data_IF_370009987627
#
_entry.id   IF_370009987627
#
_cell.length_a   1.000
_cell.length_b   1.000
_cell.length_c   1.000
_cell.angle_alpha   90.00
_cell.angle_beta   90.00
_cell.angle_gamma   90.00
#
_symmetry.space_group_name_H-M   'P 1'
#
loop_
_entity.id
_entity.type
_entity.pdbx_description
1 polymer ?
#
# COMPACT_ATOMS: atom_id res chain seq x y z
N UNK A 1 6.89 -9.22 19.36
CA UNK A 1 6.71 -10.59 19.03
C UNK A 1 6.52 -10.91 17.70
N UNK A 2 6.83 -11.75 16.78
CA UNK A 2 6.23 -11.52 15.44
C UNK A 2 4.67 -12.47 15.29
N UNK A 3 4.03 -12.28 14.32
CA UNK A 3 2.52 -12.45 14.17
C UNK A 3 2.74 -13.90 13.31
N UNK A 4 3.05 -14.85 13.37
CA UNK A 4 3.60 -15.92 12.21
C UNK A 4 1.95 -16.44 12.13
N UNK A 5 1.15 -16.38 12.22
CA UNK A 5 -0.32 -16.10 11.58
C UNK A 5 -0.59 -15.21 10.28
N UNK A 6 -0.08 -13.78 10.70
CA UNK A 6 -0.61 -13.10 9.74
C UNK A 6 0.82 -13.32 8.71
N UNK A 7 2.05 -13.22 9.01
CA UNK A 7 2.69 -13.48 8.43
C UNK A 7 2.86 -14.94 6.83
N UNK A 8 2.40 -15.97 7.60
CA UNK A 8 2.09 -16.98 6.51
C UNK A 8 1.28 -17.18 5.71
N UNK A 9 0.54 -15.81 6.28
CA UNK A 9 -1.13 -15.29 5.19
C UNK A 9 -0.42 -14.62 4.02
N UNK A 10 0.95 -14.04 4.07
CA UNK A 10 1.39 -13.53 3.03
C UNK A 10 2.40 -14.15 2.53
N UNK A 11 3.35 -15.25 2.91
CA UNK A 11 4.12 -16.17 1.86
C UNK A 11 2.93 -16.65 1.06
N UNK A 12 3.72 -17.06 -0.40
CA UNK A 12 3.52 -17.58 -1.40
C UNK A 12 2.47 -19.00 -1.38
N UNK A 13 2.72 -19.68 -0.59
CA UNK A 13 2.90 -21.34 0.23
C UNK A 13 1.41 -21.33 1.02
N UNK A 14 0.95 -22.66 0.97
CA UNK A 14 0.07 -22.88 1.81
C UNK A 14 0.18 -24.14 2.27
N UNK A 15 -0.60 -24.87 3.81
CA UNK A 15 -0.41 -25.83 3.39
C UNK A 15 -1.30 -26.88 2.82
N UNK A 16 -0.29 -28.06 2.38
CA UNK A 16 0.67 -28.65 3.02
C UNK A 16 2.11 -27.97 2.70
N UNK A 17 2.40 -27.36 2.05
CA UNK A 17 4.00 -26.58 1.40
C UNK A 17 4.63 -25.81 2.30
N UNK A 18 3.58 -25.58 3.53
CA UNK A 18 5.08 -24.76 4.75
C UNK A 18 5.76 -25.39 5.50
N UNK A 19 6.34 -24.89 5.60
CA UNK A 19 7.22 -26.35 5.95
C UNK A 19 8.33 -25.35 7.59
N UNK A 20 7.61 -24.46 7.80
CA UNK A 20 8.75 -24.05 9.33
C UNK A 20 7.44 -23.92 10.29
N UNK A 21 7.91 -24.87 11.15
CA UNK A 21 7.18 -25.89 12.60
C UNK A 21 7.45 -24.14 13.65
N UNK A 22 7.85 -23.47 13.51
CA UNK A 22 8.27 -22.71 14.74
C UNK A 22 9.46 -21.55 14.66
N UNK A 23 9.48 -20.53 15.11
CA UNK A 23 10.48 -19.33 15.13
C UNK A 23 11.55 -19.60 16.05
N UNK A 24 12.58 -19.56 16.18
CA UNK A 24 13.16 -19.26 16.93
C UNK A 24 14.28 -18.03 17.49
N UNK A 25 15.28 -17.45 17.49
CA UNK A 25 15.46 -16.14 17.95
C UNK A 25 15.43 -15.22 16.72
N UNK A 26 15.10 -14.22 16.69
CA UNK A 26 14.75 -13.04 16.26
C UNK A 26 15.28 -11.55 16.59
N UNK A 27 16.28 -10.84 15.47
CA UNK A 27 16.56 -9.50 15.33
C UNK A 27 16.15 -9.29 14.39
N UNK A 28 15.20 -8.22 14.37
CA UNK A 28 14.06 -7.61 13.32
C UNK A 28 15.32 -6.71 12.41
N UNK A 29 14.99 -7.69 11.00
CA UNK A 29 15.33 -6.71 9.57
C UNK A 29 16.86 -7.40 9.89
N UNK A 30 17.55 -7.90 10.21
CA UNK A 30 18.88 -8.38 10.73
C UNK A 30 18.90 -10.23 10.31
N UNK A 31 18.50 -10.64 11.23
CA UNK A 31 18.54 -12.20 11.36
C UNK A 31 17.25 -12.77 11.82
N UNK A 32 17.06 -13.97 11.56
CA UNK A 32 16.29 -15.22 11.81
C UNK A 32 16.73 -16.51 12.02
N UNK A 33 16.54 -17.10 12.91
CA UNK A 33 16.64 -18.72 13.07
C UNK A 33 14.38 -19.40 13.43
N UNK A 34 14.59 -20.32 12.49
CA UNK A 34 13.23 -21.05 12.64
C UNK A 34 13.91 -22.64 12.38
N UNK A 35 13.00 -23.70 12.92
CA UNK A 35 12.69 -24.81 13.26
C UNK A 35 11.89 -25.89 11.76
N UNK A 36 12.41 -27.11 11.49
CA UNK A 36 11.66 -27.93 10.99
C UNK A 36 12.13 -29.21 11.59
N UNK A 37 11.24 -30.02 12.35
CA UNK A 37 11.30 -31.19 12.58
C UNK A 37 10.42 -31.78 11.27
N UNK A 38 11.50 -33.19 11.11
CA UNK A 38 11.35 -33.86 10.44
C UNK A 38 10.74 -35.44 10.58
N UNK A 39 9.56 -35.55 10.74
CA UNK A 39 8.92 -37.00 10.72
C UNK A 39 8.63 -37.51 9.16
N UNK A 40 8.75 -38.98 9.88
CA UNK A 40 8.90 -40.05 8.57
C UNK A 40 7.68 -39.85 8.11
N UNK A 41 6.81 -39.25 8.49
CA UNK A 41 5.19 -39.37 7.67
C UNK A 41 4.80 -37.57 6.85
N UNK A 42 5.97 -37.41 7.15
CA UNK A 42 6.26 -35.89 5.84
C UNK A 42 6.24 -36.68 4.22
N UNK A 43 4.85 -36.11 3.58
CA UNK A 43 4.79 -36.85 2.12
C UNK A 43 5.64 -36.87 1.63
N UNK A 44 7.09 -36.36 1.08
CA UNK A 44 8.22 -36.03 0.44
C UNK A 44 9.09 -37.43 0.70
N UNK A 45 8.95 -37.68 2.11
CA UNK A 45 9.75 -39.14 2.58
C UNK A 45 9.36 -40.43 1.44
N UNK A 46 8.20 -40.94 1.48
CA UNK A 46 7.69 -42.12 0.70
C UNK A 46 8.53 -42.14 -0.45
N UNK A 47 8.01 -40.85 -0.81
CA UNK A 47 8.44 -41.13 -2.79
C UNK A 47 9.88 -40.53 -3.26
N UNK A 48 10.59 -39.92 -2.33
CA UNK A 48 12.18 -39.45 -2.55
C UNK A 48 12.99 -40.74 -3.36
N UNK A 49 13.41 -41.24 -2.08
CA UNK A 49 14.04 -42.12 -2.28
C UNK A 49 13.56 -43.76 -1.87
N UNK A 50 12.99 -44.95 -2.37
CA UNK A 50 12.62 -45.77 -1.68
C UNK A 50 13.38 -46.49 -0.94
N UNK A 51 13.37 -46.78 0.23
CA UNK A 51 14.06 -47.41 1.20
C UNK A 51 15.27 -47.06 1.79
N UNK A 52 15.67 -44.95 1.68
CA UNK A 52 16.38 -43.98 2.23
C UNK A 52 15.66 -42.87 2.54
N UNK A 53 15.13 -42.59 3.11
CA UNK A 53 14.60 -41.19 3.12
C UNK A 53 15.16 -40.29 3.56
N UNK A 54 15.27 -39.58 2.32
CA UNK A 54 16.24 -38.31 2.95
C UNK A 54 14.95 -37.49 2.24
N UNK A 55 15.64 -35.72 2.91
CA UNK A 55 14.75 -34.77 2.80
C UNK A 55 15.47 -34.23 1.65
N UNK A 56 14.51 -33.91 0.42
CA UNK A 56 14.67 -33.51 -0.93
C UNK A 56 16.10 -31.99 -0.62
N UNK A 57 16.87 -31.42 -1.25
CA UNK A 57 17.93 -30.97 -1.17
C UNK A 57 17.15 -29.38 -1.63
N UNK A 58 15.75 -29.31 -2.71
CA UNK A 58 15.08 -28.07 -3.14
C UNK A 58 13.96 -27.84 -1.65
N UNK A 59 13.79 -28.96 -0.96
CA UNK A 59 12.68 -28.38 0.25
C UNK A 59 13.65 -27.69 1.45
N UNK A 60 14.85 -28.09 1.72
CA UNK A 60 16.12 -26.79 2.21
C UNK A 60 16.04 -25.79 2.15
N UNK A 61 16.20 -25.62 0.71
CA UNK A 61 16.26 -24.28 0.16
C UNK A 61 14.80 -23.51 0.03
N UNK A 62 13.56 -24.03 -0.06
CA UNK A 62 12.76 -23.77 -0.16
C UNK A 62 12.24 -23.40 2.05
N UNK A 63 12.53 -23.87 2.57
CA UNK A 63 12.53 -23.89 3.97
C UNK A 63 13.09 -22.44 4.48
N UNK A 64 14.25 -22.55 3.59
CA UNK A 64 15.24 -21.18 4.09
C UNK A 64 14.50 -20.27 3.38
N UNK A 65 13.96 -20.08 2.45
CA UNK A 65 12.49 -19.36 1.35
C UNK A 65 11.91 -18.41 2.17
N UNK A 66 11.61 -19.50 2.90
CA UNK A 66 10.34 -19.23 4.04
C UNK A 66 10.91 -18.28 4.96
N UNK A 67 11.67 -18.78 5.98
CA UNK A 67 12.33 -18.14 6.77
C UNK A 67 12.71 -16.84 6.38
N UNK A 68 13.50 -16.13 5.32
CA UNK A 68 13.85 -15.71 4.59
C UNK A 68 12.38 -14.32 4.27
N UNK A 69 11.68 -14.82 3.80
CA UNK A 69 10.23 -13.77 3.75
C UNK A 69 9.68 -13.53 4.94
N UNK A 70 9.06 -14.62 6.02
CA UNK A 70 8.96 -14.01 7.60
C UNK A 70 9.83 -12.96 7.88
N UNK A 71 11.14 -13.30 7.54
CA UNK A 71 12.30 -11.77 8.19
C UNK A 71 12.17 -10.64 7.33
N UNK A 72 11.57 -10.52 6.28
CA UNK A 72 11.49 -9.35 5.07
C UNK A 72 9.92 -8.98 5.61
N UNK A 73 8.74 -9.55 5.42
CA UNK A 73 7.55 -9.53 6.06
C UNK A 73 7.09 -8.51 7.32
N UNK A 74 8.18 -9.41 8.05
CA UNK A 74 8.09 -9.15 9.49
C UNK A 74 8.65 -8.30 10.22
N UNK A 75 9.84 -6.92 9.03
CA UNK A 75 9.93 -6.05 8.50
C UNK A 75 9.14 -4.63 9.19
N UNK A 76 8.99 -4.06 10.27
CA UNK A 76 8.49 -3.01 10.10
C UNK A 76 8.04 -1.68 9.19
N UNK A 77 9.07 -1.81 7.97
CA UNK A 77 8.76 -1.25 7.02
C UNK A 77 8.20 -2.05 6.08
N UNK A 78 7.76 -2.94 6.17
CA UNK A 78 7.25 -3.80 4.64
C UNK A 78 5.52 -3.54 4.83
N UNK A 79 5.01 -3.35 3.39
CA UNK A 79 3.74 -2.64 3.10
C UNK A 79 3.17 -4.45 3.58
N UNK A 80 1.84 -3.82 4.54
CA UNK A 80 0.77 -4.85 5.06
C UNK A 80 0.36 -6.22 4.08
N UNK A 81 0.53 -5.68 2.18
CA UNK A 81 0.36 -6.42 1.39
C UNK A 81 1.38 -7.17 1.08
N UNK A 82 2.94 -6.53 1.27
CA UNK A 82 4.00 -7.43 0.46
C UNK A 82 4.10 -9.02 0.37
N UNK A 83 4.14 -9.23 -0.47
CA UNK A 83 4.52 -10.61 -0.99
C UNK A 83 6.08 -10.92 -1.45
N UNK A 84 6.72 -12.29 -0.79
CA UNK A 84 8.10 -12.07 -1.07
C UNK A 84 8.39 -13.51 -1.95
N UNK A 85 8.89 -13.21 -3.05
CA UNK A 85 8.93 -14.72 -3.83
C UNK A 85 10.35 -15.09 -3.96
N UNK A 86 11.11 -16.11 -3.99
CA UNK A 86 12.39 -16.37 -4.55
C UNK A 86 12.65 -16.14 -5.98
N UNK A 87 13.83 -15.30 -6.39
CA UNK A 87 14.11 -15.05 -7.86
C UNK A 87 15.45 -15.60 -8.51
N UNK A 88 16.51 -15.83 -6.98
CA UNK A 88 17.38 -16.64 -7.38
C UNK A 88 18.03 -17.57 -6.29
N UNK A 89 18.84 -18.45 -6.50
CA UNK A 89 19.58 -19.44 -5.41
C UNK A 89 21.20 -19.44 -6.05
N UNK A 90 22.07 -19.14 -4.77
CA UNK A 90 23.25 -18.37 -5.79
C UNK A 90 24.01 -19.16 -4.59
N UNK A 91 25.29 -19.67 -4.97
CA UNK A 91 26.42 -20.39 -3.81
C UNK A 91 25.81 -21.64 -3.27
N UNK A 92 24.66 -23.12 -3.67
CA UNK A 92 24.33 -24.23 -2.84
C UNK A 92 25.30 -24.68 -2.69
N UNK A 93 25.58 -25.06 -1.68
CA UNK A 93 26.06 -26.74 -1.03
C UNK A 93 24.80 -27.42 -0.06
N UNK A 94 25.06 -28.36 -0.48
CA UNK A 94 24.22 -29.55 0.30
C UNK A 94 25.63 -30.25 0.57
N UNK A 95 25.64 -30.49 2.62
CA UNK A 95 26.53 -31.24 2.98
C UNK A 95 26.72 -32.32 3.70
N UNK A 96 25.34 -32.86 4.25
CA UNK A 96 24.99 -33.90 4.11
C UNK A 96 23.41 -33.87 4.09
N UNK A 97 23.33 -35.74 4.32
CA UNK A 97 22.27 -36.32 4.14
C UNK A 97 21.06 -35.68 5.58
N UNK A 98 20.27 -35.18 5.03
CA UNK A 98 19.22 -34.47 5.97
C UNK A 98 17.44 -35.90 6.05
N UNK A 99 17.48 -36.57 7.24
CA UNK A 99 16.71 -37.81 7.17
C UNK A 99 15.65 -37.66 8.74
N UNK A 100 14.21 -38.66 8.34
CA UNK A 100 13.42 -38.55 9.55
C UNK A 100 14.42 -38.61 10.72
N UNK A 101 13.72 -37.94 11.88
CA UNK A 101 13.95 -37.88 13.43
C UNK A 101 14.89 -36.45 13.29
N UNK A 102 15.67 -35.62 12.46
CA UNK A 102 16.85 -34.61 12.23
C UNK A 102 15.60 -33.53 12.84
N UNK A 103 16.05 -32.63 13.54
CA UNK A 103 15.46 -31.04 13.60
C UNK A 103 16.46 -30.40 12.77
N UNK A 104 15.87 -29.95 11.53
CA UNK A 104 16.29 -28.91 11.20
C UNK A 104 16.51 -27.15 11.69
N UNK A 105 17.93 -26.43 12.10
CA UNK A 105 17.92 -25.43 12.28
C UNK A 105 17.65 -24.60 11.25
N UNK A 106 16.97 -23.70 10.63
CA UNK A 106 17.24 -22.77 9.37
C UNK A 106 17.84 -21.04 9.69
N UNK A 107 18.96 -20.78 9.47
CA UNK A 107 19.21 -19.53 9.83
C UNK A 107 19.14 -18.68 8.93
N UNK A 108 18.49 -17.71 8.92
CA UNK A 108 18.80 -16.60 7.78
C UNK A 108 19.26 -15.31 8.07
N UNK A 109 20.08 -14.22 7.41
CA UNK A 109 20.64 -13.85 7.89
C UNK A 109 20.57 -12.44 6.63
N UNK A 110 19.55 -11.44 6.57
CA UNK A 110 19.47 -10.18 5.60
C UNK A 110 20.85 -9.15 5.00
N UNK A 111 21.47 -9.54 4.15
CA UNK A 111 22.13 -8.17 3.59
C UNK A 111 21.59 -7.40 3.40
N UNK A 112 22.18 -6.30 2.11
CA UNK A 112 21.89 -5.22 1.74
C UNK A 112 20.76 -5.15 1.02
N UNK A 113 19.66 -4.26 1.18
CA UNK A 113 18.46 -4.18 0.95
C UNK A 113 18.11 -3.35 -0.41
N UNK A 114 17.68 -3.45 -1.64
CA UNK A 114 17.24 -2.24 -2.40
C UNK A 114 15.43 -2.71 -2.56
N UNK A 115 14.66 -1.00 -3.46
CA UNK A 115 13.50 -1.38 -2.54
C UNK A 115 12.72 -2.21 -3.25
N UNK A 116 12.90 -3.06 -4.02
CA UNK A 116 12.05 -4.36 -4.33
C UNK A 116 13.03 -5.69 -4.27
N UNK A 117 14.33 -6.20 -3.66
CA UNK A 117 15.13 -7.08 -3.91
C UNK A 117 15.87 -7.36 -2.87
N UNK A 118 15.72 -8.32 -1.99
CA UNK A 118 16.45 -8.64 -0.80
C UNK A 118 17.34 -9.73 -1.18
N UNK A 119 18.56 -9.62 -0.49
CA UNK A 119 19.72 -10.85 -0.70
C UNK A 119 19.85 -11.02 0.89
N UNK A 120 19.75 -12.54 1.24
CA UNK A 120 19.86 -12.97 2.53
C UNK A 120 20.81 -14.10 2.13
N UNK A 121 21.63 -14.44 2.96
CA UNK A 121 22.77 -15.42 3.59
C UNK A 121 21.22 -16.41 4.40
N UNK A 122 21.80 -17.62 3.88
CA UNK A 122 20.65 -18.63 4.80
C UNK A 122 21.42 -19.93 4.85
N UNK A 123 21.38 -20.68 5.76
CA UNK A 123 22.23 -21.38 6.18
C UNK A 123 20.99 -22.63 7.37
N UNK A 124 21.47 -23.98 6.68
CA UNK A 124 20.78 -24.88 7.96
C UNK A 124 21.57 -25.91 8.17
N UNK A 125 20.83 -25.83 9.50
CA UNK A 125 22.12 -27.09 10.73
C UNK A 125 21.02 -28.41 11.37
N UNK A 126 22.10 -29.54 11.31
CA UNK A 126 21.51 -30.60 12.09
C UNK A 126 22.04 -30.51 13.16
N UNK A 127 21.67 -30.19 14.73
CA UNK A 127 22.88 -29.92 15.64
C UNK A 127 23.92 -28.95 15.74
N UNK A 128 25.12 -29.22 15.73
CA UNK A 128 26.50 -28.38 15.23
C UNK A 128 26.49 -28.51 13.70
N UNK A 129 25.92 -29.24 13.33
CA UNK A 129 26.48 -29.56 11.57
C UNK A 129 25.76 -28.95 10.51
N UNK A 130 26.37 -28.04 9.71
CA UNK A 130 25.89 -27.36 8.86
C UNK A 130 25.59 -28.49 7.52
N UNK A 131 24.08 -28.47 6.95
CA UNK A 131 23.72 -29.58 5.97
C UNK A 131 23.23 -29.20 4.82
N UNK A 132 23.12 -27.61 4.89
CA UNK A 132 22.85 -26.54 3.51
C UNK A 132 23.13 -25.41 3.77
N UNK A 133 23.99 -24.83 2.69
CA UNK A 133 23.44 -23.20 2.62
C UNK A 133 23.55 -22.83 1.10
N UNK A 134 22.91 -21.63 0.72
CA UNK A 134 22.59 -20.61 0.11
C UNK A 134 22.85 -19.35 0.06
N UNK A 135 22.94 -18.50 -1.03
CA UNK A 135 22.55 -16.94 -1.29
C UNK A 135 21.48 -17.04 -1.94
N UNK A 136 19.91 -16.44 -1.52
CA UNK A 136 19.09 -16.15 -1.80
C UNK A 136 19.04 -14.79 -1.98
N UNK A 137 18.05 -14.78 -3.66
CA UNK A 137 17.78 -13.30 -4.28
C UNK A 137 16.36 -13.37 -4.01
N UNK A 138 15.37 -12.48 -3.51
CA UNK A 138 14.27 -12.08 -3.07
C UNK A 138 13.62 -10.95 -3.67
N UNK A 139 12.37 -11.43 -4.09
CA UNK A 139 11.78 -10.22 -4.84
C UNK A 139 10.37 -9.50 -3.71
N UNK A 140 10.76 -8.54 -3.52
CA UNK A 140 9.13 -7.69 -2.78
C UNK A 140 8.34 -7.28 -3.80
N UNK A 141 7.20 -8.00 -3.65
CA UNK A 141 6.21 -7.17 -4.54
C UNK A 141 5.09 -6.45 -3.85
N UNK A 142 4.40 -5.61 -4.42
CA UNK A 142 2.66 -5.15 -4.18
C UNK A 142 2.21 -6.02 -4.10
N UNK A 143 1.76 -6.88 -3.03
CA UNK A 143 0.72 -7.91 -2.97
C UNK A 143 -0.77 -7.05 -3.54
N UNK A 144 -1.94 -7.84 -3.77
CA UNK A 144 -3.55 -7.50 -3.19
C UNK A 144 -3.45 -6.08 -2.72
N UNK A 145 -4.86 -5.66 -2.66
CA UNK A 145 -5.15 -4.36 -2.14
C UNK A 145 -5.43 -5.09 -0.47
N UNK A 146 -4.62 -4.34 0.80
CA UNK A 146 -5.08 -4.77 1.98
C UNK A 146 -6.63 -3.70 2.31
N UNK A 147 -7.29 -4.47 2.71
CA UNK A 147 -8.71 -3.60 3.59
C UNK A 147 -8.75 -4.29 4.86
N UNK A 148 -8.63 -3.39 6.08
CA UNK A 148 -8.83 -3.44 7.29
C UNK A 148 -9.98 -3.94 7.72
N UNK A 149 -10.36 -4.97 8.49
CA UNK A 149 -11.65 -6.07 8.71
C UNK A 149 -12.92 -4.95 9.29
N UNK A 150 -13.15 -3.56 9.76
CA UNK A 150 -13.61 -2.98 10.41
C UNK A 150 -13.88 -2.05 8.83
N UNK A 151 -13.20 -1.62 7.83
CA UNK A 151 -13.38 -1.12 6.85
C UNK A 151 -15.16 -1.26 6.20
N UNK A 152 -15.93 -0.68 5.78
CA UNK A 152 -16.81 -0.85 4.72
C UNK A 152 -16.34 -0.82 3.32
N UNK A 153 -16.25 -2.05 2.36
CA UNK A 153 -15.94 -1.40 1.26
C UNK A 153 -17.03 -2.23 0.31
N UNK A 154 -17.72 -1.34 -0.45
CA UNK A 154 -18.84 -1.72 -1.24
C UNK A 154 -18.03 -3.24 -2.34
N UNK A 155 -18.93 -4.53 -2.61
CA UNK A 155 -17.87 -5.13 -3.57
C UNK A 155 -17.65 -4.90 -5.01
N UNK A 156 -18.13 -3.87 -5.32
CA UNK A 156 -18.31 -3.53 -6.84
C UNK A 156 -16.78 -2.41 -6.75
N UNK A 157 -16.66 -1.84 -5.61
CA UNK A 157 -15.27 -1.13 -5.61
C UNK A 157 -14.41 -1.46 -5.98
N UNK A 158 -13.44 -0.80 -6.99
CA UNK A 158 -11.89 -1.29 -7.45
C UNK A 158 -11.05 -1.16 -6.83
N UNK A 159 -9.73 -1.48 -6.21
CA UNK A 159 -8.73 -1.49 -5.09
C UNK A 159 -7.62 -1.83 -6.47
N UNK A 160 -6.68 -1.03 -6.62
CA UNK A 160 -5.45 -1.19 -7.32
C UNK A 160 -4.78 -2.33 -6.23
N UNK A 161 -3.64 -2.85 -7.04
CA UNK A 161 -2.13 -3.51 -6.13
C UNK A 161 -1.53 -2.76 -4.80
N UNK A 162 -1.33 -3.24 -3.81
CA UNK A 162 -0.48 -2.43 -3.10
C UNK A 162 -1.97 -1.39 -1.91
N UNK A 163 -2.84 -1.00 -2.57
CA UNK A 163 -3.55 -0.57 -1.60
C UNK A 163 -3.83 -0.93 -0.41
N UNK A 164 -3.76 0.36 0.60
CA UNK A 164 -4.03 -0.15 2.01
C UNK A 164 -5.42 0.78 2.05
N UNK A 165 -6.51 0.30 2.96
CA UNK A 165 -7.62 1.03 3.16
C UNK A 165 -7.81 0.43 4.76
N UNK A 166 -7.12 1.54 5.77
CA UNK A 166 -7.28 1.74 6.95
C UNK A 166 -9.07 1.50 7.94
N UNK A 167 -8.34 1.11 9.14
CA UNK A 167 -9.86 1.24 10.05
C UNK A 167 -10.75 2.22 9.79
N UNK A 168 -12.10 1.73 9.54
CA UNK A 168 -13.35 2.25 9.49
C UNK A 168 -13.94 3.12 8.41
N UNK A 169 -12.89 2.92 7.35
CA UNK A 169 -13.12 3.47 6.21
C UNK A 169 -14.54 3.26 5.56
N UNK A 170 -15.29 3.74 4.73
CA UNK A 170 -16.75 3.68 4.12
C UNK A 170 -16.17 4.02 2.75
N UNK A 171 -16.31 2.72 1.57
CA UNK A 171 -15.91 3.15 0.19
C UNK A 171 -17.18 2.56 -1.07
N UNK A 172 -17.95 3.48 -1.33
CA UNK A 172 -18.79 2.96 -2.10
C UNK A 172 -18.77 2.63 -3.40
N UNK A 173 -19.80 2.30 -4.29
CA UNK A 173 -20.24 1.06 -5.22
C UNK A 173 -19.36 2.06 -6.44
N UNK A 174 -19.11 3.04 -6.70
CA UNK A 174 -18.65 3.84 -8.16
C UNK A 174 -17.56 4.03 -8.01
N UNK A 175 -16.56 3.56 -6.82
CA UNK A 175 -15.01 3.75 -6.50
C UNK A 175 -14.21 3.22 -7.16
N UNK A 176 -13.02 4.06 -8.04
CA UNK A 176 -12.06 3.22 -8.24
C UNK A 176 -10.75 4.05 -7.35
N UNK A 177 -9.68 2.98 -6.76
CA UNK A 177 -8.86 3.40 -6.43
C UNK A 177 -7.47 2.81 -6.93
N UNK A 178 -6.86 3.61 -7.60
CA UNK A 178 -5.30 3.35 -8.22
C UNK A 178 -4.76 2.15 -6.99
N UNK A 179 -3.29 1.98 -7.83
CA UNK A 179 -2.23 1.30 -6.83
C UNK A 179 -1.54 1.79 -5.92
N UNK A 180 -1.15 1.12 -4.59
CA UNK A 180 -0.37 1.93 -4.30
C UNK A 180 -1.02 3.05 -3.55
N UNK A 181 -1.94 3.22 -3.30
CA UNK A 181 -2.98 4.09 -2.22
C UNK A 181 -2.52 4.02 -0.94
N UNK A 182 -2.75 4.77 -0.26
CA UNK A 182 -2.80 5.08 1.27
C UNK A 182 -4.31 5.85 1.70
N UNK A 183 -5.17 5.12 2.34
CA UNK A 183 -6.15 5.20 2.70
C UNK A 183 -6.43 5.39 4.48
N UNK A 184 -6.08 6.41 5.11
CA UNK A 184 -6.09 6.34 6.62
C UNK A 184 -7.29 6.15 6.90
N UNK A 185 -7.69 5.97 8.38
CA UNK A 185 -8.84 5.51 9.53
C UNK A 185 -9.81 6.46 9.03
N UNK A 186 -10.89 6.06 8.54
CA UNK A 186 -12.31 6.83 9.47
C UNK A 186 -12.36 7.46 7.86
N UNK A 187 -11.63 7.57 6.69
CA UNK A 187 -12.29 8.15 5.21
C UNK A 187 -13.45 7.65 4.73
N UNK A 188 -14.18 8.60 4.16
CA UNK A 188 -15.07 8.35 3.15
C UNK A 188 -15.08 8.14 1.93
N UNK A 189 -15.45 7.38 0.86
CA UNK A 189 -14.97 7.86 -0.32
C UNK A 189 -16.16 7.05 -1.27
N UNK A 190 -17.21 8.16 -1.95
CA UNK A 190 -18.21 7.78 -2.83
C UNK A 190 -18.44 8.42 -3.64
N UNK A 191 -19.75 8.29 -4.46
CA UNK A 191 -20.15 8.40 -5.44
C UNK A 191 -19.12 7.93 -7.17
N UNK A 192 -19.22 8.87 -7.95
CA UNK A 192 -18.77 8.14 -8.77
C UNK A 192 -17.06 8.49 -8.76
N UNK A 193 -16.26 8.20 -8.81
CA UNK A 193 -14.90 8.58 -8.34
C UNK A 193 -14.10 8.07 -8.53
N UNK A 194 -12.65 8.58 -9.29
CA UNK A 194 -11.65 8.21 -9.62
C UNK A 194 -10.27 8.30 -9.15
N UNK A 195 -10.22 7.70 -8.38
CA UNK A 195 -8.46 8.80 -7.75
C UNK A 195 -7.17 7.36 -8.14
N UNK A 196 -6.15 8.33 -8.61
CA UNK A 196 -5.18 8.41 -9.15
C UNK A 196 -4.27 7.23 -8.41
N UNK A 197 -2.99 6.89 -8.85
CA UNK A 197 -2.34 5.53 -8.46
C UNK A 197 -1.33 6.84 -6.97
N UNK A 198 -0.87 6.70 -5.96
CA UNK A 198 0.22 6.49 -5.03
C UNK A 198 -0.25 7.91 -4.29
N UNK A 199 -1.86 7.75 -3.97
CA UNK A 199 -2.52 9.04 -3.52
C UNK A 199 -2.64 8.70 -1.99
N UNK A 200 -2.36 9.42 -1.07
CA UNK A 200 -2.73 8.96 0.55
C UNK A 200 -3.67 10.46 0.77
N UNK A 201 -4.45 9.61 1.23
CA UNK A 201 -6.01 10.41 1.97
C UNK A 201 -5.72 10.32 3.62
N UNK A 202 -5.31 11.34 4.27
CA UNK A 202 -5.38 11.14 5.76
C UNK A 202 -6.66 11.25 6.54
N UNK A 203 -6.62 10.58 7.85
CA UNK A 203 -8.57 10.57 8.08
C UNK A 203 -9.08 11.68 8.64
N UNK A 204 -10.26 10.81 8.09
CA UNK A 204 -11.71 12.02 8.12
C UNK A 204 -11.45 13.03 7.34
N UNK A 205 -11.31 12.60 5.85
CA UNK A 205 -11.48 12.79 5.04
C UNK A 205 -12.90 12.38 4.45
N UNK A 206 -13.71 13.25 3.60
CA UNK A 206 -14.69 13.30 2.53
C UNK A 206 -14.63 13.43 0.87
N UNK A 207 -14.59 12.25 -0.02
CA UNK A 207 -14.04 12.52 -1.25
C UNK A 207 -15.26 12.07 -1.65
N UNK A 208 -16.19 12.62 -2.90
CA UNK A 208 -16.24 12.11 -4.07
C UNK A 208 -18.04 12.19 -3.86
N UNK A 209 -18.49 13.01 -2.24
CA UNK A 209 -19.73 13.02 -1.82
C UNK A 209 -20.33 13.93 -2.41
N UNK A 210 -22.07 13.61 -2.45
CA UNK A 210 -22.98 14.57 -3.02
C UNK A 210 -22.47 16.51 -2.89
N UNK A 211 -22.40 16.97 -4.02
CA UNK A 211 -22.23 18.62 -3.48
C UNK A 211 -23.08 19.56 -3.12
N UNK A 212 -23.08 20.44 -2.33
CA UNK A 212 -23.45 21.43 -1.89
C UNK A 212 -24.60 22.05 -1.88
N UNK A 213 -24.10 22.05 -3.77
CA UNK A 213 -24.83 23.51 -4.56
C UNK A 213 -26.82 22.65 -4.35
N UNK A 214 -27.38 23.81 -4.11
CA UNK A 214 -29.01 23.49 -3.53
C UNK A 214 -29.78 23.02 -4.53
N UNK A 215 -29.30 23.23 -6.01
CA UNK A 215 -30.07 22.72 -7.50
C UNK A 215 -29.75 21.03 -7.18
N UNK A 216 -29.12 20.72 -6.77
CA UNK A 216 -28.38 19.00 -6.97
C UNK A 216 -29.52 18.05 -6.71
N UNK A 217 -29.66 17.40 -7.46
CA UNK A 217 -31.24 16.59 -7.12
C UNK A 217 -31.11 15.21 -6.80
N UNK A 218 -29.68 14.33 -6.88
CA UNK A 218 -28.85 13.61 -6.68
C UNK A 218 -28.75 12.59 -8.17
N UNK A 219 -28.17 13.92 -8.94
CA UNK A 219 -28.06 13.44 -10.21
C UNK A 219 -26.44 12.28 -10.51
N UNK A 220 -25.99 11.81 -11.18
CA UNK A 220 -25.22 10.90 -11.37
C UNK A 220 -23.70 11.87 -12.24
N UNK A 221 -23.19 11.89 -11.40
CA UNK A 221 -22.19 13.43 -11.21
C UNK A 221 -20.37 12.96 -11.35
N UNK A 222 -19.18 13.43 -11.33
CA UNK A 222 -18.12 12.56 -11.70
C UNK A 222 -17.43 13.31 -10.54
N UNK A 223 -16.45 12.17 -9.78
CA UNK A 223 -15.24 13.21 -9.61
C UNK A 223 -13.48 12.61 -9.78
N UNK A 224 -12.43 13.34 -10.31
CA UNK A 224 -11.37 12.50 -10.89
C UNK A 224 -10.14 12.78 -10.24
N UNK A 225 -9.35 12.12 -9.45
CA UNK A 225 -8.27 13.03 -8.74
C UNK A 225 -7.20 11.69 -9.33
N UNK A 226 -6.36 12.48 -9.30
CA UNK A 226 -4.35 12.02 -10.24
C UNK A 226 -4.01 11.24 -9.70
N UNK A 227 -2.70 11.41 -9.56
CA UNK A 227 -2.03 10.68 -9.13
C UNK A 227 -0.86 11.71 -7.80
N UNK A 228 -0.47 10.54 -6.91
CA UNK A 228 0.91 11.11 -6.37
C UNK A 228 -0.11 13.01 -5.20
N UNK A 229 -1.26 12.65 -5.23
CA UNK A 229 -1.79 14.05 -4.07
C UNK A 229 -1.59 13.44 -2.48
N UNK A 230 -1.38 14.27 -1.66
CA UNK A 230 -1.56 14.34 -0.21
C UNK A 230 -2.51 15.21 -0.01
N UNK A 231 -3.86 14.20 0.19
CA UNK A 231 -5.11 14.97 0.76
C UNK A 231 -4.93 15.07 2.46
N UNK A 232 -5.14 16.03 3.07
CA UNK A 232 -5.00 15.63 4.66
C UNK A 232 -6.27 15.87 5.61
N UNK A 233 -6.22 15.76 6.69
CA UNK A 233 -7.02 15.62 7.61
C UNK A 233 -8.05 16.23 7.06
N UNK A 234 -9.31 15.79 7.10
CA UNK A 234 -10.63 16.40 7.41
C UNK A 234 -11.32 17.25 6.20
N UNK A 235 -10.05 17.22 5.07
CA UNK A 235 -10.15 17.41 3.41
C UNK A 235 -12.08 17.23 3.51
N UNK A 236 -12.47 18.30 2.54
CA UNK A 236 -14.10 17.54 1.87
C UNK A 236 -13.53 18.51 -0.03
N UNK A 237 -14.14 17.19 -0.44
CA UNK A 237 -13.84 17.18 -2.25
C UNK A 237 -15.00 16.34 -2.84
N UNK A 238 -16.23 17.65 -3.41
CA UNK A 238 -17.50 17.16 -3.87
C UNK A 238 -17.55 16.86 -5.45
N UNK A 239 -18.05 15.37 -5.44
CA UNK A 239 -18.72 15.54 -7.06
C UNK A 239 -19.36 16.89 -7.69
N UNK A 240 -19.31 16.95 -9.53
CA UNK A 240 -19.74 18.30 -10.05
C UNK A 240 -21.51 17.79 -9.72
N UNK A 241 -22.00 18.93 -10.48
CA UNK A 241 -23.61 19.12 -10.88
C UNK A 241 -23.82 19.01 -12.52
N UNK A 242 -25.05 18.47 -12.21
CA UNK A 242 -25.95 18.57 -13.88
C UNK A 242 -25.59 19.59 -14.51
N UNK A 243 -25.89 20.68 -13.89
CA UNK A 243 -25.55 22.12 -14.38
C UNK A 243 -24.24 22.80 -14.72
N UNK A 244 -23.50 22.64 -13.52
CA UNK A 244 -21.69 22.65 -13.74
C UNK A 244 -21.10 21.85 -14.84
N UNK A 245 -21.35 21.31 -15.32
CA UNK A 245 -20.54 20.03 -16.37
C UNK A 245 -20.48 19.01 -15.78
N UNK A 246 -20.52 18.13 -14.75
CA UNK A 246 -21.28 17.30 -13.93
C UNK A 246 -19.41 16.73 -13.44
N UNK A 247 -18.55 17.11 -13.30
CA UNK A 247 -17.34 16.91 -13.02
C UNK A 247 -16.24 17.66 -12.28
N UNK A 248 -15.90 16.76 -11.28
CA UNK A 248 -15.23 17.67 -10.39
C UNK A 248 -12.98 17.04 -11.14
N UNK A 249 -12.58 18.04 -11.08
CA UNK A 249 -11.04 17.59 -11.37
C UNK A 249 -9.67 17.97 -10.58
N UNK A 250 -9.18 16.77 -10.62
CA UNK A 250 -7.91 16.88 -9.73
C UNK A 250 -6.57 16.26 -10.38
N UNK A 251 -5.83 17.62 -10.74
CA UNK A 251 -4.37 17.14 -11.57
C UNK A 251 -3.64 16.24 -10.55
N UNK A 252 -2.04 15.78 -10.60
CA UNK A 252 -1.09 15.28 -9.99
C UNK A 252 -0.12 15.80 -8.48
N UNK A 253 0.08 15.10 -8.01
CA UNK A 253 1.37 15.54 -6.90
C UNK A 253 0.97 17.19 -6.37
N UNK A 254 -0.33 17.20 -5.93
CA UNK A 254 -0.92 18.40 -5.25
C UNK A 254 -0.83 17.96 -3.52
N UNK A 255 -0.96 18.83 -2.71
CA UNK A 255 -0.90 19.41 -1.40
C UNK A 255 -2.27 20.04 -0.91
N UNK A 256 -3.47 18.84 -0.43
CA UNK A 256 -4.36 19.67 0.16
C UNK A 256 -4.02 19.39 1.69
N UNK A 257 -3.90 20.49 2.75
CA UNK A 257 -3.78 20.12 3.82
C UNK A 257 -5.11 20.12 4.51
N UNK A 258 -5.01 20.74 5.65
CA UNK A 258 -5.89 19.74 6.91
C UNK A 258 -7.54 21.08 6.89
N UNK A 259 -8.51 20.54 6.55
CA UNK A 259 -10.45 21.40 6.13
C UNK A 259 -9.95 22.40 4.81
N UNK A 260 -8.90 21.60 3.87
CA UNK A 260 -9.41 22.38 2.44
C UNK A 260 -10.25 21.41 1.73
N UNK A 261 -11.47 22.61 1.18
CA UNK A 261 -12.78 22.36 0.71
C UNK A 261 -12.41 23.16 -0.74
N UNK A 262 -12.93 21.74 -1.34
CA UNK A 262 -12.82 21.42 -3.07
C UNK A 262 -14.49 21.28 -3.38
N UNK A 263 -15.12 22.48 -3.69
CA UNK A 263 -16.50 22.80 -4.19
C UNK A 263 -16.83 21.81 -5.75
N UNK A 264 -17.94 21.83 -5.96
CA UNK A 264 -18.49 20.85 -7.45
C UNK A 264 -18.02 21.81 -8.31
N UNK A 265 -17.61 20.94 -9.69
CA UNK A 265 -17.22 21.13 -10.66
C UNK A 265 -16.19 22.28 -10.59
N UNK A 266 -15.06 21.94 -9.79
CA UNK A 266 -14.04 22.68 -9.73
C UNK A 266 -12.79 21.64 -10.95
N UNK A 267 -11.66 22.79 -11.11
CA UNK A 267 -10.89 21.97 -11.88
C UNK A 267 -9.55 22.69 -11.43
N UNK A 268 -8.83 21.88 -10.81
CA UNK A 268 -7.70 22.33 -10.34
C UNK A 268 -6.44 20.88 -10.60
N UNK A 269 -5.95 21.89 -11.13
CA UNK A 269 -4.70 21.41 -11.70
C UNK A 269 -3.05 20.54 -11.13
N UNK A 270 -1.70 20.37 -11.64
CA UNK A 270 -0.94 19.43 -11.05
C UNK A 270 -0.36 20.53 -10.22
N UNK A 271 0.85 20.01 -8.91
CA UNK A 271 1.80 20.83 -8.52
C UNK A 271 1.59 22.01 -7.35
N UNK A 272 -0.45 21.74 -7.51
CA UNK A 272 -1.00 22.88 -6.54
C UNK A 272 -0.73 22.80 -4.89
N UNK A 273 -0.77 23.41 -4.20
CA UNK A 273 -0.27 23.47 -2.69
C UNK A 273 -1.62 24.45 -2.15
N UNK A 274 -2.62 23.86 -1.37
CA UNK A 274 -3.63 24.84 -0.48
C UNK A 274 -3.24 24.49 1.13
N UNK A 275 -2.90 25.64 1.52
CA UNK A 275 -3.26 25.78 3.10
C UNK A 275 -4.21 25.12 3.75
N UNK A 276 -4.42 25.20 5.23
CA UNK A 276 -5.36 24.68 5.55
C UNK A 276 -6.27 25.46 5.52
N UNK A 277 -7.44 25.11 5.77
CA UNK A 277 -9.12 25.68 5.24
C UNK A 277 -8.97 26.88 4.26
N UNK A 278 -7.89 25.98 3.54
CA UNK A 278 -8.46 27.49 1.57
C UNK A 278 -9.73 26.31 1.23
N UNK A 279 -10.62 27.73 0.84
CA UNK A 279 -11.95 27.14 0.75
C UNK A 279 -12.31 27.81 -1.05
N UNK A 280 -12.63 26.23 -2.01
CA UNK A 280 -12.91 26.65 -3.09
C UNK A 280 -14.12 26.58 -3.53
N UNK A 281 -14.63 27.55 -4.08
CA UNK A 281 -16.38 28.14 -4.29
C UNK A 281 -16.78 27.06 -5.47
N UNK A 282 -18.03 26.90 -5.94
CA UNK A 282 -18.04 26.22 -7.35
C UNK A 282 -17.65 26.73 -8.08
N UNK A 283 -17.76 25.58 -9.44
CA UNK A 283 -16.78 26.26 -10.27
C UNK A 283 -15.72 26.30 -10.60
N UNK A 284 -14.64 26.29 -9.81
CA UNK A 284 -13.24 27.12 -9.56
C UNK A 284 -11.87 26.73 -10.02
N UNK A 285 -11.24 27.04 -11.28
CA UNK A 285 -10.36 26.58 -11.83
C UNK A 285 -8.86 27.20 -11.18
N UNK A 286 -8.07 26.39 -10.75
CA UNK A 286 -6.58 26.29 -9.76
C UNK A 286 -5.61 26.03 -10.96
N UNK A 287 -4.91 26.39 -11.58
CA UNK A 287 -3.85 25.99 -12.93
C UNK A 287 -3.13 25.40 -12.04
N UNK A 288 -2.01 24.46 -12.85
CA UNK A 288 -0.65 24.06 -12.23
C UNK A 288 0.82 25.03 -11.22
N UNK A 289 1.11 24.39 -10.48
CA UNK A 289 2.24 25.23 -9.31
C UNK A 289 1.49 26.40 -8.79
N UNK A 290 0.15 26.76 -8.91
CA UNK A 290 -0.59 27.91 -7.83
C UNK A 290 -0.46 27.54 -6.39
N UNK A 291 -0.05 28.43 -5.31
CA UNK A 291 -0.61 28.24 -4.12
C UNK A 291 -1.66 29.30 -3.35
N UNK A 292 -2.61 28.73 -2.67
CA UNK A 292 -3.40 29.32 -1.81
C UNK A 292 -3.34 28.82 -0.25
N UNK A 293 -2.86 30.50 0.00
CA UNK A 293 -2.45 29.99 1.65
C UNK A 293 -3.74 29.87 2.55
N UNK A 294 -3.38 29.70 3.63
CA UNK A 294 -4.45 28.96 4.55
C UNK A 294 -5.04 29.56 5.07
N UNK A 295 -6.29 29.54 5.55
CA UNK A 295 -7.70 30.33 5.24
C UNK A 295 -8.26 31.81 4.47
N UNK A 296 -7.16 30.93 3.19
CA UNK A 296 -7.83 31.94 2.10
C UNK A 296 -9.29 31.25 1.27
N UNK A 297 -10.21 31.88 0.51
CA UNK A 297 -11.23 31.45 0.01
C UNK A 297 -11.10 32.16 -1.57
N UNK A 298 -11.91 31.22 -2.32
CA UNK A 298 -11.81 31.87 -4.14
C UNK A 298 -13.40 31.55 -4.26
N UNK A 299 -14.03 32.83 -4.28
CA UNK A 299 -15.20 33.05 -5.14
C UNK A 299 -15.50 32.01 -6.20
N UNK A 300 -16.87 31.45 -6.49
CA UNK A 300 -17.43 30.73 -7.30
C UNK A 300 -17.04 31.30 -8.60
N UNK A 301 -16.77 30.28 -9.40
CA UNK A 301 -16.21 30.65 -11.03
C UNK A 301 -14.97 31.56 -11.00
N UNK A 302 -14.10 31.88 -10.12
CA UNK A 302 -12.96 32.68 -10.17
C UNK A 302 -11.85 31.80 -10.48
N UNK A 303 -11.14 32.64 -10.80
CA UNK A 303 -9.35 31.55 -11.17
C UNK A 303 -8.81 32.13 -10.51
N UNK A 304 -7.28 31.00 -10.28
CA UNK A 304 -6.39 31.25 -9.61
C UNK A 304 -5.12 30.63 -10.75
N UNK A 305 -4.39 31.28 -11.79
CA UNK A 305 -3.41 31.63 -12.86
C UNK A 305 -2.65 30.58 -12.24
N UNK A 306 -1.85 29.97 -13.59
CA UNK A 306 -0.66 29.02 -13.50
C UNK A 306 0.58 29.96 -12.36
N UNK A 307 1.36 29.46 -11.19
CA UNK A 307 1.93 29.63 -10.64
C UNK A 307 1.35 31.30 -9.86
N UNK A 308 0.27 31.44 -9.57
CA UNK A 308 -0.23 32.35 -8.47
C UNK A 308 -0.24 31.88 -7.07
N UNK A 309 -0.08 33.30 -6.54
CA UNK A 309 -0.11 33.19 -5.06
C UNK A 309 -1.09 33.93 -4.57
N UNK A 310 -2.10 33.03 -3.93
CA UNK A 310 -3.08 33.80 -2.46
C UNK A 310 -2.42 33.64 -1.37
N UNK A 311 -2.36 35.39 -0.97
CA UNK A 311 -1.55 35.16 0.44
C UNK A 311 -2.71 34.54 1.32
N UNK A 312 -2.78 33.93 2.75
CA UNK A 312 -2.97 33.56 3.61
C UNK A 312 -4.19 34.48 4.55
N UNK A 313 -5.38 34.43 5.09
CA UNK A 313 -6.94 34.73 4.87
C UNK A 313 -7.29 35.84 3.87
N UNK A 314 -6.57 35.38 2.64
CA UNK A 314 -7.53 36.49 1.44
C UNK A 314 -8.79 35.58 1.26
N UNK A 315 -9.56 36.53 -0.13
CA UNK A 315 -11.08 36.23 -0.55
C UNK A 315 -10.10 36.64 -2.02
N UNK A 316 -10.39 35.79 -2.68
CA UNK A 316 -10.40 36.18 -4.17
C UNK A 316 -11.93 36.34 -4.62
N UNK A 317 -12.28 37.14 -5.18
CA UNK A 317 -13.75 37.86 -5.92
C UNK A 317 -13.58 37.85 -7.13
N UNK A 318 -11.80 37.66 -7.79
CA UNK A 318 -12.10 38.01 -9.41
C UNK A 318 -11.03 37.28 -9.57
N UNK A 319 -10.81 36.92 -11.04
CA UNK A 319 -9.62 36.20 -11.35
C UNK A 319 -8.29 36.36 -10.63
N UNK A 320 -7.63 35.90 -9.66
CA UNK A 320 -5.92 35.68 -10.04
C UNK A 320 -5.14 35.85 -11.08
N UNK A 321 -4.42 36.34 -11.58
CA UNK A 321 -3.66 36.74 -12.41
C UNK A 321 -2.46 35.50 -12.54
N UNK A 322 -1.79 34.89 -13.46
CA UNK A 322 -0.70 33.76 -13.64
C UNK A 322 0.46 34.39 -12.86
N UNK A 323 1.37 34.00 -12.25
CA UNK A 323 2.78 34.51 -11.43
C UNK A 323 2.29 36.00 -10.88
N UNK A 324 1.25 36.06 -10.81
CA UNK A 324 1.27 37.21 -9.48
C UNK A 324 0.91 36.82 -7.90
N UNK A 325 1.78 37.34 -7.19
CA UNK A 325 1.75 37.32 -5.62
C UNK A 325 1.36 38.17 -4.60
#
# INVERSE_FOLDING_TARGET
>A
MLDLPALLDRVHHRFPSLLIDAVGEHEPGSRLTAYKNLTINEDFFPGHFPGAPVMPAVLMIEALTQVAAVLILGHANSAPTARVSLRGVNNAKFRRQVVPGDRLMLEVSLGRRRSRLAKAQATAYVGQHRVAEAELLLAIEPGAAYVDPSADVHPSARLGEGTIVGANCTIGPEVTVGRRCRIDASVVIDGWTDIGDETHIFPMASIGLAPQDLKYQGERTRLTIGTRNTIREFATINRGTAGGGGHTTIGDNNLLMAYVHVAHDCHVGSHTIFGPHATLGGHVRVEDYSNISAGSAVHQFCRVGKYGFVGGYSVVTKDALPFGR
#
